data_IF_838622783482
#
_entry.id   IF_838622783482
#
_cell.length_a   1.000
_cell.length_b   1.000
_cell.length_c   1.000
_cell.angle_alpha   90.00
_cell.angle_beta   90.00
_cell.angle_gamma   90.00
#
_symmetry.space_group_name_H-M   'P 1'
#
loop_
_entity.id
_entity.type
_entity.pdbx_description
1 polymer ?
#
# COMPACT_ATOMS: atom_id res chain seq x y z
N UNK A 1 41.61 -22.62 14.80
CA UNK A 1 40.42 -23.21 14.33
C UNK A 1 39.56 -22.24 14.93
N UNK A 2 38.53 -21.78 14.55
CA UNK A 2 38.17 -20.50 15.52
C UNK A 2 36.55 -22.03 15.42
N UNK A 3 36.20 -21.86 16.48
CA UNK A 3 35.01 -22.65 16.74
C UNK A 3 33.89 -22.04 15.34
N UNK A 4 33.21 -23.10 15.36
CA UNK A 4 32.10 -22.87 14.53
C UNK A 4 30.64 -22.26 15.53
N UNK A 5 30.49 -20.99 15.25
CA UNK A 5 28.95 -21.21 16.07
C UNK A 5 28.22 -21.30 15.54
N UNK A 6 27.55 -22.56 16.58
CA UNK A 6 26.54 -23.13 15.92
C UNK A 6 25.41 -22.06 16.10
N UNK A 7 24.55 -21.84 15.01
CA UNK A 7 23.33 -20.36 14.50
C UNK A 7 22.54 -21.85 15.99
N UNK A 8 21.90 -20.86 17.25
CA UNK A 8 21.27 -21.48 18.14
C UNK A 8 19.76 -21.91 17.46
N UNK A 9 19.40 -23.12 17.33
CA UNK A 9 18.25 -23.58 16.73
C UNK A 9 16.82 -22.40 16.89
N UNK A 10 17.13 -21.92 17.75
CA UNK A 10 15.76 -20.83 17.90
C UNK A 10 16.02 -19.67 17.40
N UNK A 11 17.41 -19.47 16.23
CA UNK A 11 16.85 -18.51 15.44
C UNK A 11 16.21 -18.76 14.04
N UNK A 12 16.77 -20.11 13.68
CA UNK A 12 15.77 -20.66 12.25
C UNK A 12 14.30 -20.78 13.12
N UNK A 13 14.01 -20.72 14.14
CA UNK A 13 12.82 -21.22 14.66
C UNK A 13 11.78 -19.78 14.27
N UNK A 14 12.24 -18.69 14.58
CA UNK A 14 12.26 -17.36 14.45
C UNK A 14 11.80 -16.81 13.53
N UNK A 15 13.00 -17.09 12.16
CA UNK A 15 13.21 -17.14 11.60
C UNK A 15 11.59 -17.05 10.73
N UNK A 16 11.55 -17.91 10.45
CA UNK A 16 10.15 -18.88 9.76
C UNK A 16 8.79 -18.33 10.64
N UNK A 17 8.61 -18.29 11.81
CA UNK A 17 7.92 -17.85 12.76
C UNK A 17 7.27 -16.23 12.41
N UNK A 18 8.44 -15.27 12.63
CA UNK A 18 8.12 -14.12 11.88
C UNK A 18 8.03 -14.04 10.55
N UNK A 19 8.99 -14.81 9.72
CA UNK A 19 8.41 -15.00 7.87
C UNK A 19 7.20 -14.95 8.29
N UNK A 20 6.57 -16.35 8.56
CA UNK A 20 5.26 -16.52 8.39
C UNK A 20 3.97 -15.66 8.88
N UNK A 21 4.45 -14.71 10.00
CA UNK A 21 3.45 -13.76 10.05
C UNK A 21 3.30 -12.73 9.06
N UNK A 22 4.41 -12.43 8.86
CA UNK A 22 4.80 -11.55 7.21
C UNK A 22 3.96 -11.79 6.13
N UNK A 23 4.37 -12.89 5.94
CA UNK A 23 3.31 -13.70 4.56
C UNK A 23 2.41 -13.66 4.74
N UNK A 24 1.75 -13.85 6.00
CA UNK A 24 0.07 -14.09 6.21
C UNK A 24 -0.35 -11.93 6.00
N UNK A 25 0.26 -11.34 6.71
CA UNK A 25 -0.20 -9.87 6.50
C UNK A 25 0.17 -9.32 5.29
N UNK A 26 1.18 -9.68 4.78
CA UNK A 26 1.42 -9.32 2.89
C UNK A 26 0.39 -9.74 2.13
N UNK A 27 0.34 -11.16 2.39
CA UNK A 27 -0.59 -11.79 1.36
C UNK A 27 -2.21 -11.54 1.47
N UNK A 28 -2.27 -11.34 2.66
CA UNK A 28 -4.00 -11.32 3.05
C UNK A 28 -3.98 -9.56 2.60
N UNK A 29 -3.55 -8.54 2.76
CA UNK A 29 -3.47 -7.21 2.66
C UNK A 29 -4.87 -6.93 1.54
N UNK A 30 -4.39 -7.93 0.25
CA UNK A 30 -5.18 -7.29 -1.10
C UNK A 30 -6.90 -8.35 -1.13
N UNK A 31 -6.79 -8.90 0.00
CA UNK A 31 -8.08 -9.45 -0.24
C UNK A 31 -9.41 -8.70 -0.35
N UNK A 32 -9.51 -7.45 0.15
CA UNK A 32 -10.39 -6.84 -0.10
C UNK A 32 -10.99 -6.02 -1.42
N UNK A 33 -9.71 -5.96 -1.65
CA UNK A 33 -9.70 -5.43 -3.19
C UNK A 33 -10.50 -6.53 -4.22
N UNK A 34 -9.54 -7.97 -3.65
CA UNK A 34 -10.20 -9.00 -4.49
C UNK A 34 -11.67 -9.08 -4.89
N UNK A 35 -12.26 -8.84 -3.20
CA UNK A 35 -13.79 -8.92 -3.19
C UNK A 35 -14.26 -7.55 -3.61
N UNK A 36 -13.71 -6.67 -3.41
CA UNK A 36 -14.54 -5.30 -4.03
C UNK A 36 -14.73 -4.88 -5.31
N UNK A 37 -15.65 -5.30 -6.13
CA UNK A 37 -15.80 -6.05 -7.42
C UNK A 37 -16.22 -4.15 -8.25
N UNK A 38 -16.35 -3.02 -7.49
CA UNK A 38 -16.44 -1.52 -8.07
C UNK A 38 -15.88 -1.42 -8.91
N UNK A 39 -15.95 -0.97 -10.34
CA UNK A 39 -15.83 0.02 -11.24
C UNK A 39 -15.07 1.27 -10.59
N UNK A 40 -15.76 2.06 -9.76
CA UNK A 40 -15.54 3.38 -9.56
C UNK A 40 -14.24 3.34 -8.26
N UNK A 41 -13.47 2.35 -7.78
CA UNK A 41 -12.35 1.72 -6.94
C UNK A 41 -11.12 1.65 -7.87
N UNK A 42 -11.53 1.58 -8.80
CA UNK A 42 -10.38 0.98 -10.31
C UNK A 42 -9.62 2.51 -10.65
N UNK A 43 -10.51 3.62 -10.55
CA UNK A 43 -10.54 4.86 -11.19
C UNK A 43 -9.19 5.31 -9.73
N UNK A 44 -9.43 5.14 -8.77
CA UNK A 44 -8.69 5.08 -7.46
C UNK A 44 -7.39 4.91 -7.44
N UNK A 45 -7.14 3.84 -8.06
CA UNK A 45 -5.89 2.79 -7.90
C UNK A 45 -5.71 2.03 -8.84
N UNK A 46 -4.20 2.45 -9.34
CA UNK A 46 -4.10 2.53 -11.08
C UNK A 46 -3.83 1.23 -11.41
N UNK A 47 -4.34 0.30 -12.44
CA UNK A 47 -4.19 -0.93 -13.17
C UNK A 47 -2.74 -1.05 -12.92
N UNK A 48 -1.77 0.18 -13.50
CA UNK A 48 -0.15 -0.12 -13.50
C UNK A 48 0.27 -0.45 -12.20
N UNK A 49 -0.19 -0.14 -10.95
CA UNK A 49 0.41 -0.51 -9.60
C UNK A 49 0.19 -1.89 -9.66
N UNK A 50 -0.66 -2.45 -9.71
CA UNK A 50 -0.37 -3.84 -9.72
C UNK A 50 0.33 -4.74 -10.38
N UNK A 51 0.14 -4.15 -11.77
CA UNK A 51 1.34 -4.92 -12.31
C UNK A 51 2.73 -4.78 -12.30
N UNK A 52 3.04 -3.39 -11.56
CA UNK A 52 4.38 -3.06 -10.87
C UNK A 52 4.60 -4.27 -9.63
N UNK A 53 3.43 -4.07 -9.05
CA UNK A 53 3.84 -4.89 -7.93
C UNK A 53 3.85 -6.89 -8.68
N UNK A 54 3.23 -7.15 -9.60
CA UNK A 54 3.32 -8.23 -9.91
C UNK A 54 4.56 -8.87 -10.52
N UNK A 55 5.01 -7.24 -11.23
CA UNK A 55 6.19 -7.78 -11.82
C UNK A 55 7.39 -7.86 -10.56
N UNK A 56 7.35 -6.86 -9.55
CA UNK A 56 8.27 -6.54 -8.85
C UNK A 56 8.16 -7.85 -8.01
N UNK A 57 7.03 -8.89 -7.74
CA UNK A 57 6.90 -9.96 -7.37
C UNK A 57 7.95 -11.48 -7.93
N UNK A 58 7.72 -10.98 -9.13
CA UNK A 58 8.47 -11.97 -9.73
C UNK A 58 9.98 -11.72 -9.53
N UNK A 59 10.57 -10.59 -9.77
CA UNK A 59 11.92 -10.53 -9.51
C UNK A 59 12.41 -10.84 -8.07
N UNK A 60 11.21 -10.53 -7.08
CA UNK A 60 11.67 -10.74 -5.19
C UNK A 60 11.58 -12.27 -5.25
N UNK A 61 10.61 -13.15 -5.87
CA UNK A 61 10.55 -14.41 -6.49
C UNK A 61 11.65 -15.28 -6.58
N UNK A 62 12.21 -14.89 -7.69
CA UNK A 62 13.63 -15.10 -8.48
C UNK A 62 14.73 -14.94 -7.47
N UNK A 63 14.68 -14.14 -6.47
CA UNK A 63 15.93 -13.33 -5.15
C UNK A 63 16.11 -14.08 -4.23
N UNK A 64 14.54 -14.66 -3.64
CA UNK A 64 14.44 -15.59 -2.91
C UNK A 64 14.56 -16.89 -2.90
N UNK A 65 14.34 -17.54 -3.96
CA UNK A 65 15.04 -18.75 -4.14
C UNK A 65 16.62 -18.63 -4.46
N UNK A 66 16.71 -17.49 -5.24
CA UNK A 66 18.37 -17.83 -5.47
C UNK A 66 19.14 -17.68 -4.01
N UNK A 67 19.16 -16.71 -3.12
CA UNK A 67 19.31 -16.89 -1.89
C UNK A 67 18.78 -18.01 -1.13
N UNK A 68 18.13 -18.54 -1.03
CA UNK A 68 17.05 -19.73 -0.27
C UNK A 68 16.85 -19.30 0.94
N UNK A 69 16.13 -18.05 0.88
CA UNK A 69 15.51 -17.71 1.90
C UNK A 69 14.41 -18.72 3.13
N UNK A 70 13.53 -18.16 3.82
CA UNK A 70 13.16 -19.42 4.74
C UNK A 70 11.82 -19.36 3.76
N UNK A 71 11.20 -20.62 4.09
CA UNK A 71 9.70 -21.03 2.93
C UNK A 71 8.54 -19.96 3.44
N UNK A 72 8.80 -19.38 4.56
CA UNK A 72 7.75 -18.21 4.48
C UNK A 72 7.71 -16.83 3.17
N UNK A 73 9.43 -17.02 3.06
CA UNK A 73 9.74 -15.99 2.18
C UNK A 73 9.58 -15.62 0.87
N UNK A 74 9.87 -17.50 0.86
CA UNK A 74 9.75 -17.94 -0.82
C UNK A 74 8.25 -17.56 -1.04
N UNK A 75 7.46 -18.31 -0.34
CA UNK A 75 6.08 -18.39 -0.49
C UNK A 75 5.44 -17.13 -0.68
N UNK A 76 5.31 -16.18 0.10
CA UNK A 76 5.28 -15.03 0.14
C UNK A 76 5.28 -13.89 -1.49
N UNK A 77 6.21 -13.63 -2.30
CA UNK A 77 5.93 -13.10 -3.39
C UNK A 77 5.20 -14.14 -4.53
N UNK A 78 4.93 -15.34 -4.22
CA UNK A 78 4.22 -16.21 -5.28
C UNK A 78 2.59 -15.70 -4.49
N UNK A 79 2.27 -15.87 -3.51
CA UNK A 79 0.87 -15.77 -3.13
C UNK A 79 1.07 -13.87 -3.70
N UNK A 80 1.36 -13.55 -2.51
CA UNK A 80 1.14 -11.64 -3.11
C UNK A 80 0.87 -11.58 -5.28
N UNK A 81 1.66 -11.96 -5.58
CA UNK A 81 2.02 -11.57 -7.33
C UNK A 81 1.05 -12.31 -8.03
N UNK A 82 0.43 -13.57 -7.53
CA UNK A 82 -0.85 -14.00 -7.99
C UNK A 82 -2.38 -13.39 -7.78
N UNK A 83 -1.96 -12.89 -6.57
CA UNK A 83 -3.14 -11.93 -5.58
C UNK A 83 -3.34 -10.90 -6.88
N UNK A 84 -2.07 -10.33 -6.88
CA UNK A 84 -1.56 -8.69 -7.85
C UNK A 84 -2.68 -8.99 -8.80
N UNK A 85 -1.66 -10.12 -10.07
CA UNK A 85 -2.16 -10.57 -11.02
C UNK A 85 -3.67 -10.27 -11.41
N UNK A 86 -4.15 -11.20 -10.15
CA UNK A 86 -5.52 -12.02 -10.45
C UNK A 86 -6.00 -10.28 -10.35
N UNK A 87 -6.31 -9.13 -9.69
CA UNK A 87 -6.72 -7.91 -9.64
C UNK A 87 -6.63 -6.98 -11.13
N UNK A 88 -5.18 -7.43 -11.31
CA UNK A 88 -4.58 -6.21 -12.46
C UNK A 88 -6.05 -6.74 -13.76
N UNK A 89 -6.15 -8.27 -13.99
CA UNK A 89 -6.91 -9.25 -15.05
C UNK A 89 -7.94 -8.76 -14.86
N UNK A 90 -8.67 -8.25 -13.45
CA UNK A 90 -9.99 -8.22 -13.54
C UNK A 90 -10.21 -6.45 -13.17
N UNK A 91 -9.41 -6.21 -13.58
CA UNK A 91 -9.37 -4.45 -14.14
C UNK A 91 -10.17 -4.68 -15.63
N UNK A 92 -9.47 -5.36 -16.09
CA UNK A 92 -9.76 -5.75 -17.80
C UNK A 92 -11.17 -6.37 -17.80
N UNK A 93 -11.83 -7.26 -16.92
CA UNK A 93 -13.24 -7.33 -16.84
C UNK A 93 -14.37 -6.25 -16.80
N UNK A 94 -13.86 -5.29 -15.46
CA UNK A 94 -14.81 -4.27 -15.00
C UNK A 94 -14.39 -3.02 -15.52
N UNK A 95 -13.50 -2.46 -16.33
CA UNK A 95 -13.16 -1.72 -16.64
C UNK A 95 -13.85 -1.46 -18.14
N UNK A 96 -13.79 -0.41 -19.29
CA UNK A 96 -13.87 -0.47 -20.51
C UNK A 96 -13.17 -0.58 -21.08
N UNK A 97 -13.27 -1.70 -21.86
CA UNK A 97 -12.13 -2.51 -22.19
C UNK A 97 -12.30 -4.05 -23.09
N UNK A 98 -11.64 -4.17 -24.24
CA UNK A 98 -11.99 -5.25 -24.91
C UNK A 98 -12.35 -6.75 -24.64
N UNK A 99 -12.17 -6.98 -23.52
CA UNK A 99 -12.66 -7.66 -22.71
C UNK A 99 -13.86 -8.02 -21.81
N UNK A 100 -14.31 -6.24 -21.62
CA UNK A 100 -15.81 -5.86 -20.61
C UNK A 100 -16.47 -7.08 -20.57
N UNK A 101 -16.94 -7.46 -19.63
CA UNK A 101 -18.25 -8.73 -19.39
C UNK A 101 -17.85 -10.14 -19.65
N UNK A 102 -16.69 -10.23 -20.32
CA UNK A 102 -16.29 -11.92 -20.72
C UNK A 102 -15.46 -12.53 -19.27
N UNK A 103 -15.83 -13.18 -18.66
CA UNK A 103 -15.08 -14.08 -17.80
C UNK A 103 -14.09 -14.79 -18.59
N UNK A 104 -14.54 -15.58 -19.51
CA UNK A 104 -13.47 -16.57 -20.50
C UNK A 104 -12.02 -15.95 -20.83
N UNK A 105 -12.09 -14.63 -21.75
CA UNK A 105 -11.36 -14.03 -22.03
C UNK A 105 -10.63 -13.29 -21.09
N UNK A 106 -11.05 -12.95 -19.69
CA UNK A 106 -10.59 -12.57 -18.57
C UNK A 106 -9.75 -14.11 -17.83
N UNK A 107 -10.11 -14.70 -18.11
CA UNK A 107 -9.15 -16.02 -16.84
C UNK A 107 -8.39 -16.46 -18.38
N UNK A 108 -8.55 -16.82 -18.83
CA UNK A 108 -7.59 -17.11 -19.90
C UNK A 108 -6.48 -16.42 -20.36
N UNK A 109 -6.70 -14.56 -20.07
CA UNK A 109 -5.47 -14.39 -20.02
C UNK A 109 -4.84 -14.14 -18.64
N UNK A 110 -5.73 -14.22 -18.06
CA UNK A 110 -4.95 -14.73 -16.46
C UNK A 110 -3.70 -15.96 -16.47
N UNK A 111 -4.49 -16.84 -16.52
CA UNK A 111 -3.56 -18.21 -17.28
C UNK A 111 -2.55 -17.77 -17.95
N UNK A 112 -2.44 -17.30 -19.06
CA UNK A 112 -1.29 -17.23 -20.09
C UNK A 112 -0.34 -16.45 -19.41
N UNK A 113 -0.75 -15.21 -18.64
CA UNK A 113 0.06 -14.52 -17.56
C UNK A 113 0.78 -15.11 -16.93
N UNK A 114 0.26 -15.92 -16.22
CA UNK A 114 0.73 -16.93 -15.42
C UNK A 114 1.37 -17.68 -15.90
N UNK A 115 1.62 -18.67 -16.61
CA UNK A 115 2.27 -19.38 -17.13
C UNK A 115 3.80 -18.82 -18.04
N UNK A 116 3.75 -17.47 -18.59
CA UNK A 116 4.72 -17.00 -19.01
C UNK A 116 5.40 -16.76 -18.02
N UNK A 117 4.72 -15.78 -16.70
CA UNK A 117 5.65 -15.08 -15.66
C UNK A 117 6.52 -16.04 -14.73
N UNK A 118 5.76 -17.56 -14.32
CA UNK A 118 6.37 -18.51 -13.79
C UNK A 118 7.63 -19.44 -14.69
N UNK A 119 6.99 -19.36 -16.18
CA UNK A 119 8.00 -19.63 -16.91
C UNK A 119 9.47 -18.75 -16.67
N UNK A 120 9.12 -17.37 -17.08
CA UNK A 120 10.39 -16.44 -16.75
C UNK A 120 11.08 -16.39 -15.09
N UNK A 121 10.58 -16.37 -14.14
CA UNK A 121 11.19 -16.53 -12.73
C UNK A 121 11.79 -17.69 -13.06
N UNK A 122 11.05 -19.53 -13.10
CA UNK A 122 11.89 -20.46 -13.29
C UNK A 122 12.96 -20.50 -13.79
N UNK A 123 13.08 -19.84 -15.39
CA UNK A 123 14.11 -19.19 -16.65
C UNK A 123 15.29 -18.65 -15.88
N UNK A 124 15.11 -17.80 -15.06
CA UNK A 124 15.97 -16.80 -14.33
C UNK A 124 16.46 -17.39 -13.41
N UNK A 125 16.05 -17.77 -12.21
CA UNK A 125 16.62 -18.90 -11.58
C UNK A 125 17.75 -19.90 -11.98
N UNK A 126 17.39 -20.71 -13.05
CA UNK A 126 18.12 -21.66 -13.23
C UNK A 126 19.40 -20.93 -13.68
N UNK A 127 19.30 -19.46 -15.03
CA UNK A 127 20.64 -19.19 -15.40
C UNK A 127 21.05 -18.20 -14.37
N UNK A 128 20.53 -17.75 -13.45
CA UNK A 128 21.20 -16.90 -12.33
C UNK A 128 21.79 -18.30 -11.43
N UNK A 129 21.41 -19.03 -10.87
CA UNK A 129 22.18 -19.95 -10.39
C UNK A 129 23.62 -20.17 -11.36
N UNK A 130 23.45 -20.97 -12.36
CA UNK A 130 24.67 -20.87 -13.43
C UNK A 130 25.21 -20.16 -13.34
N UNK A 131 24.96 -18.95 -13.80
CA UNK A 131 25.86 -17.33 -13.35
C UNK A 131 27.11 -17.30 -12.22
N UNK A 132 26.17 -17.73 -11.18
CA UNK A 132 27.14 -17.76 -9.82
C UNK A 132 28.01 -19.15 -9.71
N UNK A 133 27.81 -20.10 -10.06
CA UNK A 133 28.57 -21.55 -10.34
C UNK A 133 29.75 -20.89 -11.14
N UNK A 134 29.40 -19.89 -12.23
CA UNK A 134 31.03 -19.26 -12.96
C UNK A 134 31.44 -17.86 -12.10
N UNK A 135 31.39 -17.56 -11.01
CA UNK A 135 31.22 -16.50 -10.28
C UNK A 135 30.90 -14.85 -10.59
N UNK A 136 29.70 -14.87 -10.97
CA UNK A 136 28.88 -13.77 -11.53
C UNK A 136 27.74 -13.59 -11.03
N UNK A 137 28.07 -12.84 -10.24
CA UNK A 137 27.18 -12.47 -9.34
C UNK A 137 26.19 -11.28 -9.69
N UNK A 138 26.21 -10.24 -10.16
CA UNK A 138 25.40 -9.18 -10.93
C UNK A 138 24.16 -9.72 -11.19
N UNK A 139 23.67 -10.88 -12.09
CA UNK A 139 22.17 -10.84 -12.29
C UNK A 139 21.53 -11.18 -10.70
N UNK A 140 21.96 -11.88 -9.64
CA UNK A 140 21.38 -11.83 -8.25
C UNK A 140 21.33 -10.85 -7.77
N UNK A 141 22.13 -9.79 -7.88
CA UNK A 141 21.96 -8.76 -7.21
C UNK A 141 21.09 -7.70 -7.67
N UNK A 142 21.14 -8.14 -9.07
CA UNK A 142 19.91 -6.70 -9.88
C UNK A 142 18.52 -7.65 -9.40
N UNK A 143 17.90 -8.43 -9.49
CA UNK A 143 16.93 -9.48 -8.95
C UNK A 143 16.20 -8.50 -7.31
N UNK A 144 17.41 -8.46 -6.28
CA UNK A 144 16.94 -8.05 -5.18
C UNK A 144 16.82 -6.18 -5.26
N UNK A 145 17.58 -5.48 -6.53
CA UNK A 145 17.41 -4.38 -6.51
C UNK A 145 16.01 -3.74 -6.95
N UNK A 146 15.77 -4.96 -8.34
CA UNK A 146 14.66 -4.42 -9.17
C UNK A 146 13.12 -4.31 -8.24
N UNK A 147 12.78 -5.17 -7.22
CA UNK A 147 11.55 -5.09 -6.64
C UNK A 147 11.78 -3.76 -5.76
N UNK A 148 12.68 -3.76 -5.11
CA UNK A 148 12.57 -2.56 -3.99
C UNK A 148 12.43 -1.35 -5.25
N UNK A 149 13.09 -0.63 -6.26
CA UNK A 149 12.65 -0.20 -7.23
C UNK A 149 10.88 0.16 -7.73
N UNK A 150 10.66 -1.12 -8.51
CA UNK A 150 9.54 -1.31 -8.71
C UNK A 150 8.13 -0.93 -7.34
N UNK A 151 8.47 -1.38 -5.76
CA UNK A 151 7.48 -1.03 -4.87
C UNK A 151 7.49 0.51 -5.08
N UNK A 152 8.21 1.37 -4.88
CA UNK A 152 8.88 2.22 -4.60
C UNK A 152 7.88 3.51 -5.88
N UNK A 153 8.37 3.27 -7.10
CA UNK A 153 7.37 3.71 -7.93
C UNK A 153 5.97 3.09 -8.07
N UNK A 154 5.58 2.30 -7.71
CA UNK A 154 4.02 1.47 -7.67
C UNK A 154 3.45 2.72 -7.05
N UNK A 155 4.11 2.91 -5.99
CA UNK A 155 3.29 4.31 -5.06
C UNK A 155 3.94 5.45 -5.46
N UNK A 156 4.12 6.14 -6.17
CA UNK A 156 3.93 7.03 -6.79
C UNK A 156 3.02 7.64 -6.68
N UNK A 157 1.93 7.30 -7.86
CA UNK A 157 0.51 7.72 -7.84
C UNK A 157 -0.21 8.19 -7.06
N UNK A 158 -0.18 7.61 -5.74
CA UNK A 158 -0.56 7.59 -4.10
C UNK A 158 -0.16 8.73 -3.52
N UNK A 159 1.43 8.82 -3.80
CA UNK A 159 1.63 10.35 -3.23
C UNK A 159 1.36 11.75 -4.03
N UNK A 160 1.56 11.52 -4.58
CA UNK A 160 0.98 12.11 -6.29
C UNK A 160 -0.43 12.96 -5.60
N UNK A 161 -1.47 12.04 -5.83
CA UNK A 161 -3.03 11.87 -5.37
C UNK A 161 -3.07 12.68 -3.92
N UNK A 162 -2.64 12.16 -3.08
CA UNK A 162 -2.59 12.68 -1.87
C UNK A 162 -2.13 14.28 -1.87
N UNK A 163 -0.43 14.66 -2.84
CA UNK A 163 -0.25 16.22 -2.43
C UNK A 163 -1.06 16.59 -3.55
N UNK A 164 -2.55 16.42 -4.20
CA UNK A 164 -3.01 17.32 -5.51
C UNK A 164 -4.43 17.27 -4.23
N UNK A 165 -4.45 16.20 -3.70
CA UNK A 165 -6.05 16.59 -3.03
C UNK A 165 -6.15 17.49 -1.52
N UNK A 166 -4.50 16.96 -1.01
CA UNK A 166 -4.63 17.82 0.19
C UNK A 166 -5.11 16.78 1.19
N UNK A 167 -5.88 15.55 1.03
CA UNK A 167 -6.53 14.80 1.42
C UNK A 167 -5.93 13.47 1.04
N UNK A 168 -5.73 12.44 2.14
CA UNK A 168 -6.27 10.97 1.71
C UNK A 168 -7.31 10.56 1.81
N UNK A 169 -7.46 9.70 0.58
CA UNK A 169 -8.72 9.49 -0.18
C UNK A 169 -8.74 8.33 -1.10
N UNK A 170 -9.97 7.32 -0.90
CA UNK A 170 -9.51 6.11 -1.45
C UNK A 170 -8.85 4.85 -0.81
N UNK A 171 -7.93 5.40 0.21
CA UNK A 171 -7.05 4.34 0.69
C UNK A 171 -7.58 3.64 2.16
N UNK A 172 -7.55 2.69 2.59
CA UNK A 172 -7.90 2.03 3.84
C UNK A 172 -6.68 1.55 4.63
N UNK A 173 -7.04 2.17 5.56
CA UNK A 173 -6.18 1.77 7.32
C UNK A 173 -6.10 0.45 7.23
N UNK A 174 -6.91 -0.39 7.04
CA UNK A 174 -7.05 -1.57 7.66
C UNK A 174 -5.91 -2.38 6.80
N UNK A 175 -6.09 -1.34 5.11
CA UNK A 175 -5.11 -2.31 4.48
C UNK A 175 -3.45 -1.80 4.80
N UNK A 176 -3.65 -0.52 4.64
CA UNK A 176 -2.15 -0.08 4.84
C UNK A 176 -1.02 -0.77 6.46
N UNK A 177 -1.79 -0.84 7.45
CA UNK A 177 -1.93 -1.51 8.85
C UNK A 177 -1.67 -2.89 8.65
N UNK A 178 -1.93 -3.97 7.28
CA UNK A 178 -1.79 -4.89 6.96
C UNK A 178 -0.56 -4.99 6.33
N UNK A 179 0.02 -4.48 5.45
CA UNK A 179 1.03 -4.31 4.41
C UNK A 179 2.55 -3.76 5.74
N UNK A 180 2.15 -2.75 6.71
CA UNK A 180 3.11 -2.43 6.97
C UNK A 180 3.65 -3.54 8.34
N UNK A 181 2.32 -3.99 9.10
CA UNK A 181 2.67 -5.64 10.29
C UNK A 181 3.15 -6.71 8.92
N UNK A 182 3.06 -6.74 7.73
CA UNK A 182 3.76 -7.51 7.04
C UNK A 182 5.15 -7.50 6.78
N UNK A 183 5.35 -5.88 6.59
CA UNK A 183 6.60 -5.55 6.46
C UNK A 183 7.71 -5.73 7.67
N UNK A 184 7.46 -5.02 8.86
CA UNK A 184 7.54 -5.51 10.11
C UNK A 184 8.43 -7.09 10.27
N UNK A 185 7.31 -7.76 10.44
CA UNK A 185 7.65 -9.04 10.59
C UNK A 185 8.51 -9.39 9.86
N UNK A 186 8.28 -8.94 7.95
CA UNK A 186 9.64 -9.89 7.35
C UNK A 186 11.01 -9.38 7.77
N UNK A 187 10.81 -8.13 8.13
CA UNK A 187 12.48 -7.54 8.59
C UNK A 187 12.94 -8.26 9.54
N UNK A 188 11.79 -8.44 10.91
CA UNK A 188 12.16 -9.15 11.95
C UNK A 188 12.82 -10.65 11.29
N UNK A 189 12.22 -11.21 10.59
CA UNK A 189 12.38 -12.35 10.15
C UNK A 189 13.90 -12.49 9.76
N UNK A 190 14.26 -11.81 8.78
CA UNK A 190 15.57 -11.11 8.39
C UNK A 190 16.81 -10.69 9.47
N UNK A 191 16.30 -10.15 10.27
CA UNK A 191 16.98 -10.52 11.63
C UNK A 191 17.90 -11.63 12.22
N UNK A 192 16.80 -12.82 12.19
CA UNK A 192 17.18 -13.95 12.40
C UNK A 192 17.57 -15.10 11.89
N UNK A 193 17.35 -14.33 10.37
CA UNK A 193 18.91 -15.19 9.67
C UNK A 193 19.91 -15.19 10.21
N UNK A 194 20.85 -16.70 10.21
CA UNK A 194 21.66 -17.15 9.69
C UNK A 194 22.74 -16.10 9.23
N UNK A 195 23.97 -15.52 9.29
CA UNK A 195 24.74 -14.85 8.82
C UNK A 195 24.89 -15.22 7.07
N UNK A 196 25.42 -14.60 5.94
CA UNK A 196 25.15 -12.89 6.10
C UNK A 196 23.87 -12.11 6.20
N UNK A 197 23.61 -11.28 7.18
CA UNK A 197 22.47 -10.33 6.78
C UNK A 197 21.96 -10.13 5.37
N UNK A 198 20.48 -10.42 5.17
CA UNK A 198 20.26 -10.22 3.72
C UNK A 198 19.84 -8.49 4.07
N UNK A 199 20.67 -7.98 3.22
CA UNK A 199 20.72 -6.58 3.25
C UNK A 199 19.49 -5.94 1.82
N UNK A 200 19.80 -6.60 0.76
CA UNK A 200 18.42 -5.97 -0.69
C UNK A 200 17.21 -6.70 0.05
N UNK A 201 17.05 -7.81 0.76
CA UNK A 201 15.49 -8.08 0.92
C UNK A 201 15.05 -7.02 2.42
N UNK A 202 16.06 -6.99 3.06
CA UNK A 202 15.77 -6.05 4.13
C UNK A 202 15.32 -4.29 4.03
N UNK A 203 16.01 -3.59 2.69
CA UNK A 203 15.78 -2.72 2.60
C UNK A 203 14.38 -2.78 1.65
N UNK A 204 14.07 -3.31 1.12
CA UNK A 204 12.90 -3.76 0.46
C UNK A 204 11.76 -3.40 1.21
N UNK A 205 11.68 -4.47 2.35
CA UNK A 205 10.59 -4.30 3.67
C UNK A 205 10.94 -3.24 4.69
N UNK A 206 11.90 -2.31 4.41
CA UNK A 206 11.67 -1.31 5.15
C UNK A 206 11.68 -0.52 4.37
N UNK A 207 11.90 -0.18 2.81
CA UNK A 207 11.24 0.87 2.04
C UNK A 207 10.02 0.48 2.04
N UNK A 208 9.17 -0.07 2.48
CA UNK A 208 7.64 -0.76 1.91
C UNK A 208 7.01 0.10 3.63
N UNK A 209 7.66 -0.30 4.81
CA UNK A 209 6.96 -0.17 6.27
C UNK A 209 7.64 1.63 6.09
N UNK A 210 8.42 2.00 5.71
CA UNK A 210 8.70 3.42 5.79
C UNK A 210 7.77 4.49 5.05
N UNK A 211 7.61 4.09 3.71
CA UNK A 211 6.39 4.77 2.58
C UNK A 211 5.07 4.46 3.34
N UNK A 212 4.34 3.61 3.64
CA UNK A 212 3.34 3.11 4.19
C UNK A 212 3.10 3.91 5.82
N UNK A 213 3.81 3.95 6.35
CA UNK A 213 3.97 4.77 7.96
C UNK A 213 4.18 6.53 7.42
N UNK A 214 5.08 6.73 6.05
CA UNK A 214 4.13 8.37 5.68
C UNK A 214 2.98 8.48 5.52
N UNK A 215 2.39 7.71 4.46
CA UNK A 215 1.05 7.40 4.16
C UNK A 215 -0.20 7.62 5.44
N UNK A 216 0.09 6.79 6.29
CA UNK A 216 -0.44 6.65 7.15
C UNK A 216 -0.45 8.01 8.39
N UNK A 217 0.89 8.59 8.44
CA UNK A 217 1.03 9.85 9.05
C UNK A 217 0.36 11.02 8.45
N UNK A 218 0.85 10.77 7.08
CA UNK A 218 -0.31 12.09 5.90
C UNK A 218 -1.65 12.03 6.55
N UNK A 219 -2.39 10.53 6.42
CA UNK A 219 -3.92 10.97 6.74
C UNK A 219 -4.04 10.98 7.98
N UNK A 220 -3.92 11.41 9.08
CA UNK A 220 -3.43 11.68 10.52
C UNK A 220 -3.32 13.23 10.46
N UNK A 221 -2.66 13.36 9.92
CA UNK A 221 -1.94 14.92 9.77
C UNK A 221 -2.88 16.14 9.51
N UNK A 222 -3.16 15.41 7.79
CA UNK A 222 -3.67 16.08 7.51
C UNK A 222 -5.54 15.63 7.66
N UNK A 223 -5.53 15.39 8.21
CA UNK A 223 -7.10 14.84 8.82
C UNK A 223 -7.44 15.93 9.74
N UNK A 224 -6.22 16.01 10.88
CA UNK A 224 -6.22 16.99 12.21
C UNK A 224 -6.51 18.30 11.36
N UNK A 225 -5.33 18.53 10.89
CA UNK A 225 -5.25 20.02 9.84
C UNK A 225 -6.48 20.77 9.26
N UNK A 226 -7.12 19.93 8.54
CA UNK A 226 -8.39 20.36 7.82
C UNK A 226 -9.63 20.22 9.43
N UNK A 227 -9.83 19.46 10.16
CA UNK A 227 -10.66 19.76 11.68
C UNK A 227 -10.49 21.01 11.66
N UNK A 228 -9.17 21.34 12.39
CA UNK A 228 -8.78 22.37 12.36
C UNK A 228 -9.22 23.74 11.74
N UNK A 229 -9.48 23.71 10.50
CA UNK A 229 -9.97 24.71 9.66
C UNK A 229 -10.99 25.03 9.37
N UNK A 230 -11.61 23.86 9.68
CA UNK A 230 -13.34 23.84 9.69
C UNK A 230 -13.93 23.75 10.49
N UNK A 231 -13.46 24.01 12.17
CA UNK A 231 -14.21 24.29 13.13
C UNK A 231 -13.63 25.86 13.45
N UNK A 232 -12.74 26.31 13.04
CA UNK A 232 -12.46 28.35 12.70
C UNK A 232 -13.54 28.60 12.36
N UNK A 233 -13.55 27.90 10.52
CA UNK A 233 -14.66 28.65 9.80
C UNK A 233 -16.25 28.67 10.65
N UNK A 234 -16.60 27.90 11.16
CA UNK A 234 -17.57 27.20 11.53
C UNK A 234 -17.97 28.29 12.90
N UNK A 235 -16.47 28.24 13.57
CA UNK A 235 -17.28 29.18 14.40
C UNK A 235 -17.13 30.54 14.25
N UNK A 236 -16.32 31.33 13.38
CA UNK A 236 -16.53 32.81 12.64
C UNK A 236 -17.80 32.99 12.22
N UNK A 237 -18.11 31.53 11.23
CA UNK A 237 -19.85 31.71 10.66
C UNK A 237 -20.84 32.29 11.97
N UNK A 238 -20.58 31.16 12.94
CA UNK A 238 -21.48 31.31 14.34
C UNK A 238 -21.45 32.65 15.04
N UNK A 239 -20.49 32.89 15.07
CA UNK A 239 -20.12 34.79 15.70
C UNK A 239 -20.82 35.38 14.45
N UNK A 240 -20.90 35.45 13.26
CA UNK A 240 -20.94 36.44 12.27
C UNK A 240 -23.14 36.49 12.22
N UNK A 241 -23.56 34.70 12.49
CA UNK A 241 -24.85 34.85 12.47
C UNK A 241 -25.42 35.60 13.99
N UNK A 242 -24.82 35.12 15.21
CA UNK A 242 -24.83 35.86 16.55
C UNK A 242 -25.31 36.97 16.55
N UNK A 243 -23.83 37.86 15.88
CA UNK A 243 -23.87 39.42 15.84
C UNK A 243 -25.53 39.97 14.87
N UNK A 244 -25.66 39.25 13.76
CA UNK A 244 -26.57 39.74 12.82
C UNK A 244 -27.89 39.64 13.36
N UNK A 245 -28.18 38.50 14.24
CA UNK A 245 -29.56 38.12 14.70
C UNK A 245 -29.74 39.43 16.15
N UNK A 246 -28.70 39.68 16.68
CA UNK A 246 -28.58 40.72 18.07
C UNK A 246 -28.83 41.95 17.25
N UNK A 247 -28.61 42.83 15.92
CA UNK A 247 -28.42 43.60 15.51
C UNK A 247 -30.40 43.76 14.68
N UNK A 248 -30.81 42.69 14.37
CA UNK A 248 -32.21 42.55 14.10
C UNK A 248 -32.97 43.01 15.04
N UNK A 249 -32.55 42.60 16.11
CA UNK A 249 -33.78 42.33 17.27
C UNK A 249 -33.47 43.46 18.36
N UNK A 250 -32.10 44.20 18.14
CA UNK A 250 -32.05 46.05 18.20
C UNK A 250 -33.23 46.70 17.42
N UNK A 251 -32.53 46.74 16.23
CA UNK A 251 -33.54 47.63 15.09
C UNK A 251 -35.00 47.84 15.52
N UNK A 252 -35.26 46.05 15.36
CA UNK A 252 -37.01 45.89 15.70
C UNK A 252 -37.37 46.46 16.67
N UNK A 253 -36.54 46.43 17.90
CA UNK A 253 -37.11 46.88 19.41
C UNK A 253 -37.47 48.34 19.70
N UNK A 254 -35.94 49.57 18.88
CA UNK A 254 -35.75 50.30 18.32
C UNK A 254 -37.08 51.38 17.51
N UNK A 255 -37.53 50.64 16.49
CA UNK A 255 -38.98 50.63 15.25
C UNK A 255 -39.97 50.49 16.59
N UNK A 256 -40.11 49.65 17.21
CA UNK A 256 -41.58 49.52 18.25
C UNK A 256 -41.29 50.87 19.24
N UNK A 257 -40.44 50.97 19.87
CA UNK A 257 -39.97 52.13 20.71
C UNK A 257 -40.78 53.36 20.03
N UNK A 258 -39.97 53.45 18.91
CA UNK A 258 -40.25 55.14 18.19
C UNK A 258 -42.14 55.12 17.99
N UNK A 259 -42.65 53.96 17.19
CA UNK A 259 -44.20 53.99 17.24
C UNK A 259 -44.45 54.45 18.07
N UNK A 260 -44.68 53.47 19.19
CA UNK A 260 -44.72 53.75 20.68
C UNK A 260 -44.88 55.10 21.32
N UNK A 261 -43.48 55.83 20.81
CA UNK A 261 -43.34 57.65 20.86
C UNK A 261 -44.24 58.33 20.01
N UNK A 262 -44.59 57.99 18.62
CA UNK A 262 -45.55 58.81 17.68
C UNK A 262 -47.18 59.14 18.47
N UNK A 263 -47.21 57.74 18.36
CA UNK A 263 -48.72 57.25 19.01
C UNK A 263 -49.23 58.40 20.57
N UNK A 264 -48.31 58.25 21.54
CA UNK A 264 -48.17 58.95 22.52
C UNK A 264 -47.94 60.62 22.40
N UNK A 265 -47.59 61.49 21.69
CA UNK A 265 -47.51 62.45 21.24
C UNK A 265 -48.95 63.10 20.37
N UNK A 266 -50.14 62.23 19.78
CA UNK A 266 -51.19 63.19 18.95
C UNK A 266 -52.01 62.84 20.08
#
# INVERSE_FOLDING_TARGET
>A
MKGESTIPSHYVVLENVFGLIGTAFWSFQLVPQVINHTYQNFIGLSQAMFLLWTTSSIFFGIYAIVLDLSIPLLIQPQIFGIIALFIYVQCFYYCPSMFEGSKIKSGVLFVILTILLTGIEVGSVYGIRYANMRNVNWPEMVSGIIPAVLLVIGLVPQFIKIYQLKRVIGISMIFMAFDMLGAFFSVLSLVFRPPPFDTLASFTYISVFTLDGLIVFLYYFLNWYHSRKQSTINNNNNEENDLSIIVVDDVKRNDAIQQVSEINNH
#
